data_IF_592609276777
#
_entry.id   IF_592609276777
#
_cell.length_a   1.000
_cell.length_b   1.000
_cell.length_c   1.000
_cell.angle_alpha   90.00
_cell.angle_beta   90.00
_cell.angle_gamma   90.00
#
_symmetry.space_group_name_H-M   'P 1'
#
loop_
_entity.id
_entity.type
_entity.pdbx_description
1 polymer ?
#
# COMPACT_ATOMS: atom_id res chain seq x y z
N UNK A 1 16.84 -37.24 -68.21
CA UNK A 1 15.67 -36.78 -68.40
C UNK A 1 16.07 -35.51 -66.95
N UNK A 2 15.75 -33.99 -67.85
CA UNK A 2 15.73 -33.07 -67.33
C UNK A 2 17.19 -32.73 -66.09
N UNK A 3 18.58 -31.59 -67.31
CA UNK A 3 18.59 -30.46 -67.03
C UNK A 3 19.10 -29.78 -65.26
N UNK A 4 20.30 -29.41 -65.69
CA UNK A 4 21.14 -28.18 -66.47
C UNK A 4 20.48 -26.68 -65.44
N UNK A 5 21.45 -26.05 -65.34
CA UNK A 5 21.86 -24.48 -65.56
C UNK A 5 21.30 -23.95 -63.85
N UNK A 6 22.43 -23.90 -63.14
CA UNK A 6 23.03 -22.31 -62.70
C UNK A 6 22.27 -21.22 -62.05
N UNK A 7 22.73 -20.23 -61.20
CA UNK A 7 23.71 -19.19 -61.30
C UNK A 7 24.04 -18.40 -60.18
N UNK A 8 25.26 -18.05 -59.93
CA UNK A 8 25.69 -16.63 -59.33
C UNK A 8 24.73 -16.12 -58.41
N UNK A 9 25.62 -15.69 -57.18
CA UNK A 9 25.39 -15.12 -55.83
C UNK A 9 26.19 -13.61 -56.02
N UNK A 10 25.73 -12.68 -56.84
CA UNK A 10 26.51 -11.25 -56.73
C UNK A 10 26.14 -10.57 -55.52
N UNK A 11 27.33 -9.90 -55.40
CA UNK A 11 28.22 -9.01 -54.67
C UNK A 11 27.13 -7.41 -54.21
N UNK A 12 26.48 -7.09 -53.33
CA UNK A 12 25.85 -6.17 -53.67
C UNK A 12 26.83 -4.87 -52.60
N UNK A 13 27.49 -4.01 -53.20
CA UNK A 13 27.56 -2.79 -53.06
C UNK A 13 26.96 -1.80 -52.05
N UNK A 14 27.55 -1.57 -51.16
CA UNK A 14 26.72 -0.32 -49.77
C UNK A 14 26.24 0.86 -50.66
N UNK A 15 25.27 1.25 -50.81
CA UNK A 15 24.55 2.78 -51.33
C UNK A 15 24.73 3.46 -50.16
N UNK A 16 25.18 4.63 -50.59
CA UNK A 16 25.73 6.03 -49.77
C UNK A 16 24.37 6.42 -50.08
N UNK A 17 24.07 6.97 -48.55
CA UNK A 17 22.64 8.00 -47.85
C UNK A 17 23.63 9.26 -48.50
N UNK A 18 23.11 10.43 -48.89
CA UNK A 18 23.48 11.84 -48.78
C UNK A 18 22.92 12.73 -47.53
N UNK A 19 24.41 13.69 -46.99
CA UNK A 19 24.21 14.52 -46.07
C UNK A 19 23.70 15.80 -46.76
N UNK A 20 23.00 16.52 -46.20
CA UNK A 20 22.64 17.84 -46.36
C UNK A 20 23.17 18.55 -45.16
N UNK A 21 23.95 19.58 -45.88
CA UNK A 21 25.08 20.72 -45.29
C UNK A 21 24.28 22.00 -44.35
N UNK A 22 24.86 22.58 -43.57
CA UNK A 22 24.74 23.48 -42.75
C UNK A 22 24.21 24.79 -43.58
N UNK A 23 23.40 25.67 -42.79
CA UNK A 23 22.99 26.86 -43.54
C UNK A 23 22.73 27.56 -41.55
N UNK A 24 23.99 28.38 -42.05
CA UNK A 24 23.85 29.31 -40.83
C UNK A 24 22.97 30.89 -40.69
N UNK A 25 22.90 31.36 -39.80
CA UNK A 25 22.13 32.94 -39.63
C UNK A 25 21.46 33.39 -40.01
N UNK A 26 20.20 33.81 -39.29
CA UNK A 26 20.16 35.52 -38.80
C UNK A 26 19.94 36.11 -37.94
N UNK A 27 20.17 37.08 -37.80
CA UNK A 27 20.76 37.74 -36.33
C UNK A 27 19.63 38.97 -36.34
N UNK A 28 18.18 38.83 -35.74
CA UNK A 28 17.78 40.07 -35.53
C UNK A 28 17.56 40.60 -34.27
N UNK A 29 18.19 42.02 -33.87
CA UNK A 29 18.03 42.65 -32.48
C UNK A 29 16.90 43.34 -32.54
N UNK A 30 16.30 43.85 -31.35
CA UNK A 30 15.58 44.73 -30.60
C UNK A 30 15.57 44.77 -29.50
N UNK A 31 16.12 45.94 -28.72
CA UNK A 31 16.19 46.27 -27.43
C UNK A 31 14.80 47.18 -27.38
N UNK A 32 14.80 47.65 -25.45
CA UNK A 32 13.40 47.70 -24.86
C UNK A 32 12.65 48.98 -24.75
N UNK A 33 11.64 48.84 -24.59
CA UNK A 33 10.60 49.68 -24.03
C UNK A 33 9.84 49.75 -22.98
N UNK A 34 10.36 50.94 -21.80
CA UNK A 34 10.04 51.11 -20.91
C UNK A 34 8.50 51.43 -20.53
N UNK A 35 7.78 50.89 -19.54
CA UNK A 35 6.64 51.97 -19.12
C UNK A 35 6.66 52.17 -17.72
N UNK A 36 6.83 53.37 -17.30
CA UNK A 36 6.70 53.98 -16.09
C UNK A 36 5.23 54.37 -15.79
N UNK A 37 4.87 54.11 -14.27
CA UNK A 37 3.98 54.89 -13.85
C UNK A 37 3.97 54.82 -12.40
N UNK A 38 3.98 56.04 -11.25
CA UNK A 38 4.54 56.32 -10.53
C UNK A 38 4.60 56.37 -8.86
N UNK A 39 5.13 56.41 -8.24
CA UNK A 39 5.23 56.10 -6.54
C UNK A 39 4.48 57.93 -5.98
N UNK A 40 3.72 57.04 -5.03
CA UNK A 40 3.75 58.46 -4.15
C UNK A 40 4.00 57.60 -2.67
N UNK A 41 4.46 58.50 -1.17
CA UNK A 41 5.16 58.05 0.04
C UNK A 41 4.33 58.13 0.56
N UNK A 42 4.86 57.42 1.77
CA UNK A 42 4.05 57.42 3.23
C UNK A 42 4.75 56.55 4.19
N UNK A 43 5.92 57.06 5.09
CA UNK A 43 6.35 56.36 6.14
C UNK A 43 5.47 55.79 7.13
N UNK A 44 5.74 55.22 8.28
CA UNK A 44 6.42 54.83 9.36
C UNK A 44 6.70 53.00 10.03
N UNK A 45 7.25 52.75 10.54
CA UNK A 45 7.58 51.72 11.04
C UNK A 45 6.72 51.49 12.24
N UNK A 46 6.06 50.26 12.29
CA UNK A 46 6.54 49.13 13.50
C UNK A 46 6.26 48.06 12.98
N UNK A 47 6.75 47.60 14.06
CA UNK A 47 7.71 45.98 14.04
C UNK A 47 6.39 45.29 15.19
N UNK A 48 5.75 44.32 14.38
CA UNK A 48 4.47 43.51 15.02
C UNK A 48 5.08 41.95 14.78
N UNK A 49 5.08 41.70 16.33
CA UNK A 49 5.06 40.61 16.47
C UNK A 49 4.43 39.49 16.55
N UNK A 50 4.50 38.31 15.92
CA UNK A 50 3.49 37.31 15.67
C UNK A 50 3.18 37.33 17.10
N UNK A 51 1.39 37.18 16.68
CA UNK A 51 0.76 36.75 18.04
C UNK A 51 0.92 35.39 18.49
N UNK A 52 1.31 35.21 19.61
CA UNK A 52 1.46 34.10 20.60
C UNK A 52 -0.35 33.69 20.92
N UNK A 53 -0.76 32.51 20.12
CA UNK A 53 -1.76 31.95 20.74
C UNK A 53 -1.36 31.49 22.06
N UNK A 54 -1.82 32.46 23.22
CA UNK A 54 -2.63 31.94 24.22
C UNK A 54 -3.26 31.23 23.95
N UNK A 55 -3.54 30.07 24.66
CA UNK A 55 -5.10 29.32 25.31
C UNK A 55 -6.06 30.28 26.14
N UNK A 56 -7.01 30.42 25.96
CA UNK A 56 -8.17 30.87 26.81
C UNK A 56 -9.06 29.55 26.32
N UNK A 57 -9.66 29.24 27.00
CA UNK A 57 -11.09 27.78 27.14
C UNK A 57 -10.40 26.39 27.68
N UNK A 58 -9.76 26.22 28.74
CA UNK A 58 -10.45 25.20 29.56
C UNK A 58 -12.15 25.24 30.09
N UNK A 59 -12.68 24.68 28.81
CA UNK A 59 -13.90 24.16 28.98
C UNK A 59 -14.37 22.55 29.23
N UNK A 60 -13.45 21.99 30.13
CA UNK A 60 -13.58 21.11 30.19
C UNK A 60 -15.56 20.50 29.88
N UNK A 61 -14.53 19.91 28.38
CA UNK A 61 -16.36 18.92 28.37
C UNK A 61 -16.45 18.04 29.30
N UNK A 62 -18.07 18.17 29.86
CA UNK A 62 -18.82 17.41 30.82
C UNK A 62 -19.30 15.76 29.75
N UNK A 63 -18.00 15.06 29.63
CA UNK A 63 -18.05 13.92 29.05
C UNK A 63 -19.18 13.20 30.20
N UNK A 64 -20.23 12.51 29.53
CA UNK A 64 -21.54 11.54 29.73
C UNK A 64 -20.60 10.06 30.44
N UNK A 65 -20.83 9.67 31.02
CA UNK A 65 -20.47 8.20 31.58
C UNK A 65 -20.18 7.38 30.46
N UNK A 66 -20.42 7.52 29.36
CA UNK A 66 -20.30 6.72 28.00
C UNK A 66 -19.51 7.42 27.02
N UNK A 67 -19.05 8.80 27.38
CA UNK A 67 -17.94 9.15 26.11
C UNK A 67 -16.75 8.84 26.60
N UNK A 68 -16.10 8.65 27.97
CA UNK A 68 -15.35 8.49 28.33
C UNK A 68 -14.21 6.85 28.04
N UNK A 69 -15.57 6.31 28.29
CA UNK A 69 -15.09 4.83 27.56
C UNK A 69 -14.97 4.30 26.15
N UNK A 70 -15.96 5.59 25.62
CA UNK A 70 -15.67 4.99 24.24
C UNK A 70 -14.55 5.42 23.88
N UNK A 71 -13.57 6.80 24.36
CA UNK A 71 -12.90 7.30 23.68
C UNK A 71 -11.37 6.61 24.46
N UNK A 72 -11.85 5.90 26.02
CA UNK A 72 -10.35 4.96 26.34
C UNK A 72 -10.30 3.69 25.55
N UNK A 73 -11.95 2.95 24.77
CA UNK A 73 -11.42 1.94 23.71
C UNK A 73 -11.09 2.35 22.41
N UNK A 74 -11.51 3.42 21.75
CA UNK A 74 -10.30 3.96 20.77
C UNK A 74 -9.38 4.22 20.97
N UNK A 75 -8.41 4.40 22.33
CA UNK A 75 -7.12 4.73 22.20
C UNK A 75 -6.45 3.16 22.26
N UNK A 76 -7.48 2.18 23.05
CA UNK A 76 -6.97 0.72 23.43
C UNK A 76 -6.78 0.23 22.37
N UNK A 77 -7.65 0.13 21.18
CA UNK A 77 -7.64 -0.60 20.19
C UNK A 77 -6.70 0.21 18.80
N UNK A 78 -6.06 1.49 19.20
CA UNK A 78 -4.94 2.65 18.94
C UNK A 78 -3.79 2.00 19.16
N UNK A 79 -3.93 1.76 20.56
CA UNK A 79 -2.78 1.46 20.87
C UNK A 79 -1.97 0.13 21.02
N UNK A 80 -2.98 -1.22 20.88
CA UNK A 80 -2.95 -2.52 21.21
C UNK A 80 -1.40 -2.68 19.65
N UNK A 81 -0.71 -3.55 19.98
CA UNK A 81 0.51 -4.18 19.29
C UNK A 81 1.85 -3.49 19.79
N UNK A 82 1.71 -2.06 20.50
CA UNK A 82 2.88 -1.92 21.03
C UNK A 82 3.83 -2.01 22.16
N UNK A 83 3.06 -3.15 22.75
CA UNK A 83 3.42 -4.34 23.61
C UNK A 83 3.12 -5.62 23.53
N UNK A 84 3.15 -6.54 22.04
CA UNK A 84 2.57 -7.24 21.53
C UNK A 84 1.31 -8.56 22.26
N UNK A 85 1.77 -9.06 23.15
CA UNK A 85 1.15 -9.86 24.06
C UNK A 85 -0.24 -9.62 24.90
N UNK A 86 0.90 -8.93 26.35
CA UNK A 86 -0.08 -8.35 27.52
C UNK A 86 -1.26 -7.78 26.68
N UNK A 87 -1.71 -6.75 25.53
CA UNK A 87 -2.53 -5.84 25.33
C UNK A 87 -3.18 -6.64 24.41
N UNK A 88 -2.92 -7.55 24.13
CA UNK A 88 -4.02 -8.37 23.36
C UNK A 88 -5.57 -9.02 24.18
N UNK A 89 -4.47 -9.99 24.89
CA UNK A 89 -5.67 -10.27 26.13
C UNK A 89 -6.41 -9.79 26.58
N UNK A 90 -5.94 -8.32 27.26
CA UNK A 90 -6.41 -7.48 28.14
C UNK A 90 -7.81 -6.46 27.22
N UNK A 91 -7.23 -6.09 25.36
CA UNK A 91 -8.01 -5.90 24.97
C UNK A 91 -9.20 -6.76 24.36
N UNK A 92 -8.53 -8.29 24.87
CA UNK A 92 -10.05 -8.76 24.32
C UNK A 92 -11.18 -9.30 25.84
N UNK A 93 -10.30 -8.95 26.70
CA UNK A 93 -11.52 -9.12 28.22
C UNK A 93 -12.38 -7.82 27.99
N UNK A 94 -11.62 -6.72 27.62
CA UNK A 94 -12.28 -5.50 27.30
C UNK A 94 -13.74 -5.65 26.48
N UNK A 95 -12.99 -6.12 25.40
CA UNK A 95 -14.30 -6.24 24.69
C UNK A 95 -14.85 -7.86 24.45
N UNK A 96 -15.18 -8.19 25.66
CA UNK A 96 -16.24 -9.89 25.76
C UNK A 96 -17.39 -8.80 26.83
N UNK A 97 -17.08 -7.72 27.09
CA UNK A 97 -18.39 -7.19 28.25
C UNK A 97 -19.38 -5.95 27.32
N UNK A 98 -19.35 -6.46 25.86
CA UNK A 98 -19.61 -5.84 25.12
C UNK A 98 -21.88 -5.58 24.76
N UNK A 99 -21.83 -6.57 24.85
CA UNK A 99 -23.72 -6.66 24.45
C UNK A 99 -24.37 -5.26 24.20
N UNK A 100 -23.77 -4.23 25.23
CA UNK A 100 -24.80 -3.44 24.86
C UNK A 100 -23.66 -2.10 23.77
N UNK A 101 -22.43 -2.36 23.17
CA UNK A 101 -21.49 -1.38 22.80
C UNK A 101 -21.32 -1.90 21.07
N UNK A 102 -21.78 -3.06 20.63
CA UNK A 102 -21.55 -3.66 19.24
C UNK A 102 -21.40 -2.83 17.87
N UNK A 103 -22.33 -1.99 17.81
CA UNK A 103 -22.27 -0.91 16.64
C UNK A 103 -20.81 -0.02 16.83
N UNK A 104 -20.97 0.31 18.25
CA UNK A 104 -19.66 1.36 18.43
C UNK A 104 -18.33 0.77 18.05
N UNK A 105 -18.14 -0.50 18.13
CA UNK A 105 -16.98 -1.34 18.41
C UNK A 105 -16.56 -1.86 17.00
N UNK A 106 -17.69 -1.68 16.48
CA UNK A 106 -17.60 -2.41 14.67
C UNK A 106 -17.02 -0.84 13.90
N UNK A 107 -17.77 0.17 14.49
CA UNK A 107 -17.29 1.56 13.81
C UNK A 107 -15.55 1.32 14.20
N UNK A 108 -15.33 1.32 15.23
CA UNK A 108 -13.87 1.41 15.98
C UNK A 108 -13.11 0.16 15.14
N UNK A 109 -13.60 -0.96 14.68
CA UNK A 109 -12.76 -1.57 13.77
C UNK A 109 -12.25 -0.86 12.39
N UNK A 110 -13.61 -0.79 11.90
CA UNK A 110 -13.92 -0.24 10.76
C UNK A 110 -12.75 1.39 10.64
N UNK A 111 -12.45 1.68 11.35
CA UNK A 111 -11.36 3.25 11.99
C UNK A 111 -9.86 2.51 11.70
N UNK A 112 -10.00 1.70 12.71
CA UNK A 112 -8.77 1.12 12.98
C UNK A 112 -8.48 0.40 11.67
N UNK A 113 -8.77 -0.43 10.71
CA UNK A 113 -8.28 -1.05 9.34
C UNK A 113 -8.37 0.08 8.18
N UNK A 114 -8.97 0.93 8.66
CA UNK A 114 -8.34 2.18 7.54
C UNK A 114 -7.51 3.13 7.88
N UNK A 115 -7.06 3.79 8.63
CA UNK A 115 -5.88 4.75 9.69
C UNK A 115 -5.00 4.15 10.31
N UNK A 116 -4.66 2.56 10.68
CA UNK A 116 -3.86 1.52 11.22
C UNK A 116 -3.67 0.45 10.51
N UNK A 117 -3.40 0.59 9.05
CA UNK A 117 -2.89 -0.86 8.42
C UNK A 117 -1.98 -1.81 8.95
N UNK A 118 -0.53 -0.69 9.42
CA UNK A 118 0.38 -1.36 10.00
C UNK A 118 0.16 -2.44 10.86
N UNK A 119 -1.14 -2.69 11.73
CA UNK A 119 -1.57 -3.23 12.86
C UNK A 119 -2.71 -4.14 12.20
N UNK A 120 -2.87 -4.26 11.21
CA UNK A 120 -3.55 -5.28 10.40
C UNK A 120 -4.12 -6.58 10.95
N UNK A 121 -2.96 -7.08 11.07
CA UNK A 121 -3.49 -8.89 11.57
C UNK A 121 -3.63 -8.64 12.70
N UNK A 122 -3.39 -7.58 13.52
CA UNK A 122 -4.09 -7.85 15.03
C UNK A 122 -5.59 -7.25 15.11
N UNK A 123 -5.96 -6.42 13.55
CA UNK A 123 -7.23 -6.51 13.84
C UNK A 123 -8.05 -7.57 13.73
N UNK A 124 -7.25 -8.41 12.41
CA UNK A 124 -8.04 -9.44 12.32
C UNK A 124 -8.26 -10.68 13.27
N UNK A 125 -6.96 -10.84 13.77
CA UNK A 125 -6.92 -11.75 14.93
C UNK A 125 -8.07 -11.29 15.93
N UNK A 126 -7.62 -10.15 16.54
CA UNK A 126 -9.10 -9.64 17.50
C UNK A 126 -10.13 -9.69 16.99
N UNK A 127 -11.16 -9.47 15.45
CA UNK A 127 -11.94 -9.92 15.07
C UNK A 127 -12.22 -11.55 14.80
N UNK A 128 -11.86 -12.18 14.41
CA UNK A 128 -11.80 -13.83 14.74
C UNK A 128 -11.79 -14.23 16.26
N UNK A 129 -11.19 -13.35 17.33
CA UNK A 129 -11.38 -14.06 18.54
C UNK A 129 -12.57 -13.70 19.28
N UNK A 130 -13.34 -12.32 18.65
CA UNK A 130 -14.65 -11.57 19.07
C UNK A 130 -15.44 -12.81 18.38
N UNK A 131 -15.10 -12.83 17.07
CA UNK A 131 -16.83 -13.91 16.48
C UNK A 131 -16.53 -15.19 17.41
N UNK A 132 -15.78 -15.64 17.59
CA UNK A 132 -16.10 -17.05 18.38
C UNK A 132 -17.02 -17.21 19.39
N UNK A 133 -16.91 -15.99 20.05
CA UNK A 133 -18.06 -15.30 21.39
C UNK A 133 -19.54 -14.50 20.83
N UNK A 134 -18.94 -13.94 19.73
CA UNK A 134 -20.41 -13.76 19.32
C UNK A 134 -20.27 -13.09 17.66
N UNK A 135 -20.84 -14.16 17.09
CA UNK A 135 -21.61 -14.54 15.57
C UNK A 135 -22.41 -13.13 15.08
N UNK A 136 -22.52 -12.87 15.89
CA UNK A 136 -23.83 -11.78 14.89
C UNK A 136 -23.12 -10.89 15.03
N UNK A 137 -21.71 -9.91 15.84
CA UNK A 137 -21.17 -9.42 15.70
C UNK A 137 -19.94 -9.50 14.41
N UNK A 138 -19.80 -10.59 14.09
CA UNK A 138 -18.92 -11.09 13.12
C UNK A 138 -19.85 -10.73 11.62
N UNK A 139 -20.96 -11.17 11.94
CA UNK A 139 -21.48 -10.91 10.78
C UNK A 139 -22.17 -9.47 10.60
N UNK A 140 -22.55 -8.40 11.34
CA UNK A 140 -22.38 -6.89 11.05
C UNK A 140 -21.43 -6.38 11.13
N UNK A 141 -19.96 -6.93 11.52
CA UNK A 141 -18.67 -6.53 11.14
C UNK A 141 -18.26 -6.62 9.42
N UNK A 142 -18.59 -7.70 9.26
CA UNK A 142 -17.92 -7.96 7.76
C UNK A 142 -19.23 -7.12 6.58
N UNK A 143 -20.54 -7.15 7.14
CA UNK A 143 -21.38 -6.02 6.57
C UNK A 143 -21.07 -4.52 6.30
N UNK A 144 -20.57 -4.17 7.35
CA UNK A 144 -20.03 -2.71 7.82
C UNK A 144 -18.72 -2.66 6.57
N UNK A 145 -17.77 -3.58 6.72
CA UNK A 145 -16.49 -3.24 6.57
C UNK A 145 -16.61 -3.48 4.84
N UNK A 146 -17.25 -4.37 3.69
CA UNK A 146 -17.66 -4.29 3.11
C UNK A 146 -18.58 -2.96 2.24
N UNK A 147 -19.30 -2.93 3.05
CA UNK A 147 -20.07 -1.44 2.94
C UNK A 147 -18.93 -0.08 2.31
N UNK A 148 -17.95 -0.36 3.60
CA UNK A 148 -17.11 0.80 3.71
C UNK A 148 -16.05 0.70 2.20
N UNK A 149 -15.62 -0.52 1.84
CA UNK A 149 -15.29 -0.81 1.27
C UNK A 149 -15.74 -0.38 -0.68
N UNK A 150 -17.15 -0.57 -0.52
CA UNK A 150 -18.20 -0.38 -1.69
C UNK A 150 -17.74 1.30 -1.55
N UNK A 151 -18.13 1.99 -0.48
CA UNK A 151 -18.29 3.47 -0.57
C UNK A 151 -16.91 4.24 -1.34
N UNK A 152 -15.90 3.42 -0.68
CA UNK A 152 -14.21 3.48 -1.53
C UNK A 152 -13.97 3.81 -2.31
N UNK A 153 -14.37 2.17 -3.03
CA UNK A 153 -14.01 2.32 -4.47
C UNK A 153 -15.74 3.48 -4.89
N UNK A 154 -16.10 3.67 -5.18
CA UNK A 154 -17.35 4.71 -5.62
C UNK A 154 -16.71 5.75 -5.75
N UNK A 155 -16.03 6.26 -4.21
CA UNK A 155 -15.41 7.68 -3.90
C UNK A 155 -14.01 7.81 -4.74
N UNK A 156 -13.63 6.89 -5.25
CA UNK A 156 -12.10 6.96 -5.41
C UNK A 156 -10.77 7.20 -4.12
N UNK A 157 -11.57 6.67 -3.58
CA UNK A 157 -10.20 6.34 -2.16
C UNK A 157 -10.20 4.96 -1.83
N UNK A 158 -8.98 4.76 -3.34
CA UNK A 158 -8.47 3.58 -3.61
C UNK A 158 -6.92 3.10 -2.21
N UNK A 159 -6.81 4.03 -1.49
CA UNK A 159 -5.68 3.70 -0.17
C UNK A 159 -6.52 3.04 0.79
N UNK A 160 -7.71 3.54 0.68
CA UNK A 160 -8.46 2.87 1.86
C UNK A 160 -9.07 1.61 1.13
N UNK A 161 -9.41 1.55 0.01
CA UNK A 161 -10.14 0.41 -0.32
C UNK A 161 -8.83 -0.54 -0.30
N UNK A 162 -7.77 -0.31 -0.45
CA UNK A 162 -6.45 -1.66 -0.74
C UNK A 162 -6.24 -2.24 1.05
N UNK A 163 -6.70 -0.85 1.69
CA UNK A 163 -6.06 -1.62 3.45
C UNK A 163 -7.55 -2.69 3.62
N UNK A 164 -8.73 -2.01 3.22
CA UNK A 164 -9.80 -3.17 3.49
C UNK A 164 -9.75 -4.27 2.67
N UNK A 165 -9.11 -4.00 1.28
CA UNK A 165 -9.06 -5.43 0.73
C UNK A 165 -8.07 -6.16 1.34
N UNK A 166 -7.33 -6.13 1.69
CA UNK A 166 -6.00 -6.91 2.48
C UNK A 166 -6.42 -7.24 3.66
N UNK A 167 -7.04 -6.49 4.27
CA UNK A 167 -7.73 -7.10 5.79
C UNK A 167 -8.84 -8.18 5.45
N UNK A 168 -9.61 -8.12 4.18
CA UNK A 168 -10.50 -8.98 4.44
C UNK A 168 -9.94 -10.56 3.57
N UNK A 169 -9.15 -10.19 2.92
CA UNK A 169 -7.90 -11.53 2.74
C UNK A 169 -6.96 -11.78 3.81
N UNK A 170 -6.57 -11.74 4.64
CA UNK A 170 -6.27 -11.71 6.10
C UNK A 170 -7.42 -12.24 7.01
N UNK A 171 -8.69 -12.49 6.83
CA UNK A 171 -9.49 -12.57 7.98
C UNK A 171 -9.99 -14.25 7.53
N UNK A 172 -9.29 -14.96 6.34
CA UNK A 172 -9.44 -16.32 6.46
C UNK A 172 -8.17 -16.74 7.16
N UNK A 173 -7.20 -16.22 7.61
CA UNK A 173 -6.06 -16.65 8.86
C UNK A 173 -6.64 -16.88 10.28
N UNK A 174 -7.91 -16.17 9.99
CA UNK A 174 -8.24 -16.03 11.92
C UNK A 174 -9.65 -17.13 11.68
N UNK A 175 -9.87 -18.18 10.90
CA UNK A 175 -11.03 -18.55 11.12
C UNK A 175 -11.98 -18.20 10.49
N UNK A 176 -12.35 -16.97 10.47
CA UNK A 176 -13.63 -16.09 10.13
C UNK A 176 -13.72 -15.58 8.78
N UNK A 177 -12.98 -16.14 7.75
CA UNK A 177 -13.66 -16.36 6.30
C UNK A 177 -13.12 -17.96 5.71
N UNK A 178 -13.76 -18.71 4.96
CA UNK A 178 -13.02 -19.80 3.70
C UNK A 178 -11.97 -19.09 2.71
N UNK A 179 -11.21 -20.05 2.69
CA UNK A 179 -10.65 -19.66 1.39
C UNK A 179 -10.60 -19.70 0.07
N UNK A 180 -11.69 -20.76 -0.41
CA UNK A 180 -12.95 -20.43 -1.32
C UNK A 180 -13.24 -18.86 -1.54
N UNK A 181 -14.38 -18.20 -0.37
CA UNK A 181 -14.73 -17.18 -0.16
C UNK A 181 -13.79 -15.90 -0.38
N UNK A 182 -12.11 -16.23 0.47
CA UNK A 182 -11.39 -15.38 -0.58
C UNK A 182 -11.10 -15.13 -1.32
N UNK A 183 -11.04 -16.79 -2.53
CA UNK A 183 -10.09 -17.03 -3.47
C UNK A 183 -11.46 -15.94 -4.68
N UNK A 184 -12.78 -16.29 -4.34
CA UNK A 184 -13.80 -15.75 -5.13
C UNK A 184 -13.70 -14.18 -4.88
N UNK A 185 -13.48 -13.48 -3.84
CA UNK A 185 -13.46 -11.72 -3.76
C UNK A 185 -12.29 -11.60 -4.27
N UNK A 186 -10.72 -11.97 -4.33
CA UNK A 186 -9.57 -11.61 -4.96
C UNK A 186 -9.99 -11.62 -6.68
N UNK A 187 -10.50 -12.79 -7.15
CA UNK A 187 -10.96 -12.65 -8.54
C UNK A 187 -12.03 -11.55 -9.00
N UNK A 188 -12.64 -11.45 -8.26
CA UNK A 188 -13.71 -10.40 -8.65
C UNK A 188 -12.67 -9.41 -9.36
N UNK A 189 -11.52 -8.27 -8.88
CA UNK A 189 -10.93 -7.74 -9.30
C UNK A 189 -10.54 -7.81 -10.34
N UNK A 190 -10.02 -9.07 -10.80
CA UNK A 190 -9.45 -9.73 -11.88
C UNK A 190 -10.22 -10.12 -12.84
N UNK A 191 -11.42 -9.86 -13.05
CA UNK A 191 -12.04 -10.39 -14.26
C UNK A 191 -12.39 -9.35 -15.20
N UNK A 192 -11.75 -8.04 -15.14
CA UNK A 192 -11.50 -7.10 -15.86
C UNK A 192 -10.19 -6.77 -16.59
N UNK A 193 -9.01 -7.38 -16.55
CA UNK A 193 -7.93 -7.18 -16.70
C UNK A 193 -7.60 -7.65 -18.25
N UNK A 194 -8.49 -7.98 -19.17
CA UNK A 194 -8.14 -7.88 -20.41
C UNK A 194 -8.64 -6.16 -21.17
N UNK A 195 -8.86 -5.54 -20.50
CA UNK A 195 -8.53 -4.40 -21.07
C UNK A 195 -7.12 -3.38 -19.81
N UNK A 196 -6.15 -2.56 -20.57
CA UNK A 196 -4.94 -2.04 -19.99
C UNK A 196 -5.65 -0.52 -19.79
N UNK A 197 -5.57 0.05 -18.30
CA UNK A 197 -5.60 0.92 -18.00
C UNK A 197 -5.83 1.31 -16.07
N UNK A 198 -5.65 2.61 -15.67
CA UNK A 198 -5.21 2.85 -14.51
C UNK A 198 -6.04 1.85 -13.12
N UNK A 199 -7.10 1.51 -13.76
CA UNK A 199 -8.16 1.06 -12.80
C UNK A 199 -8.10 -0.66 -12.88
N UNK A 200 -7.47 -1.16 -14.19
CA UNK A 200 -7.12 -2.90 -14.17
C UNK A 200 -5.50 -2.69 -13.49
N UNK A 201 -4.87 -1.72 -13.34
CA UNK A 201 -3.37 -1.07 -12.75
C UNK A 201 -3.91 -1.51 -11.34
N UNK A 202 -4.64 -0.87 -10.70
CA UNK A 202 -4.92 -0.44 -9.73
C UNK A 202 -5.21 -2.07 -8.91
N UNK A 203 -6.47 -2.92 -9.58
CA UNK A 203 -6.60 -4.06 -9.00
C UNK A 203 -5.71 -5.08 -9.12
N UNK A 204 -5.00 -5.15 -9.68
CA UNK A 204 -3.95 -6.12 -10.21
C UNK A 204 -2.60 -5.97 -8.99
N UNK A 205 -2.44 -4.89 -9.04
CA UNK A 205 -1.91 -4.21 -8.05
C UNK A 205 -2.22 -4.78 -6.41
N UNK A 206 -3.62 -4.15 -6.36
CA UNK A 206 -4.48 -4.59 -5.37
C UNK A 206 -4.37 -6.02 -4.94
N UNK A 207 -4.57 -7.22 -5.94
CA UNK A 207 -4.30 -8.92 -5.44
C UNK A 207 -2.94 -9.16 -5.41
N UNK A 208 -2.00 -8.51 -6.12
CA UNK A 208 -0.43 -8.59 -5.74
C UNK A 208 -0.79 -8.37 -4.31
N UNK A 209 -0.56 -7.12 -3.84
CA UNK A 209 -0.14 -6.79 -2.37
C UNK A 209 -0.91 -7.73 -1.41
N UNK A 210 -2.10 -8.49 -1.65
CA UNK A 210 -2.56 -9.14 -0.61
C UNK A 210 -1.73 -9.87 -0.46
N UNK A 211 -1.11 -11.11 -1.27
CA UNK A 211 -0.60 -12.31 -1.19
C UNK A 211 0.60 -12.51 -0.38
N UNK A 212 1.21 -11.55 0.22
CA UNK A 212 2.13 -11.38 1.59
C UNK A 212 0.90 -11.96 2.85
N UNK A 213 0.37 -11.58 2.84
CA UNK A 213 -0.67 -11.83 4.02
C UNK A 213 -1.21 -13.27 3.91
N UNK A 214 -2.07 -13.65 2.58
CA UNK A 214 -2.66 -14.68 2.59
C UNK A 214 -2.09 -15.71 1.92
N UNK A 215 -0.86 -16.11 1.15
CA UNK A 215 -0.66 -16.62 0.13
C UNK A 215 -0.12 -17.54 0.80
N UNK A 216 1.07 -17.97 1.46
CA UNK A 216 1.14 -19.06 2.58
C UNK A 216 -0.29 -19.89 3.00
N UNK A 217 -1.30 -19.35 3.50
CA UNK A 217 -2.75 -20.19 3.68
C UNK A 217 -2.77 -20.72 2.61
N UNK A 218 -2.88 -19.66 1.32
CA UNK A 218 -3.53 -20.53 0.12
C UNK A 218 -2.77 -21.78 -0.18
N UNK A 219 -1.05 -21.23 -0.27
CA UNK A 219 -0.26 -22.49 -0.89
C UNK A 219 -0.36 -23.91 -0.18
N UNK A 220 -0.72 -23.36 1.33
CA UNK A 220 -0.40 -24.57 2.00
C UNK A 220 -2.11 -25.75 2.11
N UNK A 221 -3.02 -24.99 2.20
CA UNK A 221 -4.54 -25.25 1.72
C UNK A 221 -5.29 -25.45 0.45
N UNK A 222 -5.23 -24.93 -0.37
CA UNK A 222 -5.77 -24.63 -1.71
C UNK A 222 -5.08 -23.47 -2.81
N UNK A 223 -3.96 -24.65 -3.13
CA UNK A 223 -3.18 -24.11 -4.33
C UNK A 223 -3.43 -23.49 -5.34
N UNK A 224 -4.47 -24.69 -5.53
CA UNK A 224 -5.22 -24.82 -7.05
C UNK A 224 -5.77 -22.82 -7.23
N UNK A 225 -6.51 -22.44 -6.65
CA UNK A 225 -6.81 -21.27 -6.93
C UNK A 225 -5.97 -19.95 -6.68
N UNK A 226 -4.68 -20.47 -5.74
CA UNK A 226 -3.68 -19.49 -5.90
C UNK A 226 -3.17 -19.39 -6.90
N UNK A 227 -2.52 -20.72 -7.91
CA UNK A 227 -2.17 -21.09 -9.02
C UNK A 227 -3.16 -19.76 -10.06
N UNK A 228 -4.35 -20.30 -10.25
CA UNK A 228 -5.16 -19.34 -11.05
C UNK A 228 -5.36 -17.99 -11.09
N UNK A 229 -5.07 -17.32 -9.60
CA UNK A 229 -4.94 -16.08 -9.67
C UNK A 229 -3.29 -16.01 -10.49
N UNK A 230 -2.12 -16.61 -9.83
CA UNK A 230 -0.58 -16.32 -10.49
C UNK A 230 -0.62 -16.06 -11.81
N UNK A 231 -1.47 -17.42 -12.17
CA UNK A 231 -1.17 -17.07 -14.00
C UNK A 231 -2.41 -15.84 -14.64
N UNK A 232 -3.33 -15.51 -14.42
CA UNK A 232 -3.76 -14.29 -14.25
C UNK A 232 -2.82 -12.98 -14.04
N UNK A 233 -2.33 -12.90 -13.15
CA UNK A 233 -1.20 -11.99 -12.78
C UNK A 233 -0.59 -11.60 -13.91
N UNK A 234 0.25 -12.82 -14.27
CA UNK A 234 1.53 -13.36 -15.20
C UNK A 234 0.99 -12.52 -16.53
N UNK A 235 0.00 -13.24 -16.81
CA UNK A 235 -0.18 -13.10 -18.33
C UNK A 235 -0.91 -11.45 -18.40
N UNK A 236 -1.32 -10.45 -17.11
CA UNK A 236 -1.37 -8.94 -17.25
C UNK A 236 0.33 -8.42 -17.73
N UNK A 237 0.89 -8.99 -16.66
CA UNK A 237 2.29 -8.27 -16.29
C UNK A 237 2.98 -8.60 -17.66
N UNK A 238 3.18 -9.48 -18.35
CA UNK A 238 3.83 -9.74 -19.19
C UNK A 238 3.43 -8.92 -20.75
N UNK A 239 1.57 -8.52 -20.52
CA UNK A 239 1.52 -6.92 -22.04
C UNK A 239 1.32 -6.23 -21.44
N UNK A 240 1.56 -5.18 -20.64
CA UNK A 240 1.55 -4.27 -19.44
C UNK A 240 2.00 -3.37 -20.41
N UNK A 241 2.12 -2.30 -20.84
CA UNK A 241 3.29 -1.55 -21.56
C UNK A 241 3.22 -0.63 -20.22
N UNK A 242 4.44 0.06 -20.56
CA UNK A 242 5.69 0.83 -19.54
C UNK A 242 6.05 1.67 -20.29
N UNK A 243 5.39 3.02 -20.91
CA UNK A 243 5.49 4.01 -22.08
C UNK A 243 5.97 5.19 -20.41
N UNK A 244 5.27 5.09 -19.60
CA UNK A 244 5.51 5.97 -18.74
C UNK A 244 7.06 6.18 -17.79
N UNK A 245 7.51 4.53 -17.64
CA UNK A 245 8.80 4.68 -17.15
C UNK A 245 9.92 5.59 -16.99
N UNK A 246 10.18 5.97 -18.07
CA UNK A 246 11.09 7.16 -18.61
C UNK A 246 10.52 8.53 -18.03
N UNK A 247 9.57 8.78 -17.71
CA UNK A 247 9.06 10.13 -17.82
C UNK A 247 9.13 10.17 -16.23
N UNK A 248 9.13 9.00 -15.42
CA UNK A 248 8.93 8.61 -13.90
C UNK A 248 10.26 8.28 -13.18
N UNK A 249 11.17 7.91 -13.95
CA UNK A 249 12.43 7.60 -13.75
C UNK A 249 13.43 8.97 -13.07
N UNK A 250 13.82 8.74 -11.82
CA UNK A 250 14.77 9.92 -10.96
C UNK A 250 16.07 10.08 -11.32
N UNK A 251 16.04 8.78 -11.78
CA UNK A 251 17.81 8.92 -12.83
C UNK A 251 17.55 8.23 -13.86
N UNK A 252 18.81 8.96 -14.83
CA UNK A 252 18.68 8.60 -15.76
C UNK A 252 20.31 7.62 -16.75
N UNK A 253 20.71 7.16 -15.58
CA UNK A 253 22.27 6.89 -15.73
C UNK A 253 22.09 5.33 -15.02
N UNK A 254 23.44 4.48 -15.51
CA UNK A 254 23.52 3.26 -15.03
C UNK A 254 23.61 3.24 -13.69
N UNK A 255 22.60 2.62 -12.77
CA UNK A 255 22.85 2.52 -11.33
C UNK A 255 23.01 0.65 -10.92
N UNK A 256 23.39 1.40 -9.66
CA UNK A 256 23.32 -0.33 -9.41
C UNK A 256 22.30 -0.78 -8.88
N UNK A 257 21.33 -0.48 -8.64
CA UNK A 257 19.67 -0.58 -8.51
C UNK A 257 18.92 -0.60 -9.44
N UNK A 258 18.21 -0.87 -10.18
CA UNK A 258 17.24 -0.83 -11.60
C UNK A 258 16.01 0.22 -10.75
N UNK A 259 15.28 1.03 -11.42
CA UNK A 259 14.22 1.84 -10.94
C UNK A 259 13.00 1.29 -11.96
N UNK A 260 12.63 0.39 -10.82
CA UNK A 260 11.41 -0.99 -11.85
C UNK A 260 9.91 0.06 -11.52
N UNK A 261 9.41 -0.65 -12.71
CA UNK A 261 7.96 -0.63 -12.29
C UNK A 261 7.04 -1.03 -11.10
N UNK A 262 6.27 0.01 -10.20
CA UNK A 262 5.79 -0.69 -9.22
C UNK A 262 5.44 -2.19 -9.30
N UNK A 263 4.34 -2.72 -10.26
CA UNK A 263 3.67 -3.62 -10.51
C UNK A 263 4.38 -5.05 -11.04
N UNK A 264 5.81 -4.36 -11.94
CA UNK A 264 6.62 -5.69 -11.81
C UNK A 264 7.61 -6.09 -10.75
N UNK A 265 7.91 -4.94 -10.05
CA UNK A 265 9.14 -4.88 -8.75
C UNK A 265 8.06 -5.63 -7.92
N UNK A 266 6.81 -5.72 -7.59
CA UNK A 266 5.92 -6.49 -6.67
C UNK A 266 5.84 -7.72 -7.04
N UNK A 267 5.69 -7.98 -8.59
CA UNK A 267 5.60 -9.16 -9.34
C UNK A 267 6.54 -10.42 -8.83
N UNK A 268 8.27 -9.74 -9.01
CA UNK A 268 9.06 -10.50 -8.50
C UNK A 268 9.19 -10.32 -7.34
N UNK A 269 9.09 -9.97 -6.56
CA UNK A 269 9.01 -9.90 -5.03
C UNK A 269 8.07 -11.04 -4.53
N UNK A 270 6.66 -10.82 -5.44
CA UNK A 270 5.85 -12.30 -5.22
C UNK A 270 6.83 -13.72 -5.41
N UNK A 271 7.13 -13.50 -6.73
CA UNK A 271 7.45 -14.86 -7.67
C UNK A 271 8.65 -15.20 -6.83
N UNK A 272 9.86 -14.45 -5.81
CA UNK A 272 10.62 -14.55 -4.95
C UNK A 272 9.92 -15.11 -3.58
N UNK A 273 8.90 -14.53 -2.73
CA UNK A 273 8.25 -15.29 -2.06
C UNK A 273 7.78 -16.72 -2.29
N UNK A 274 7.31 -16.90 -3.58
CA UNK A 274 7.13 -18.41 -4.05
C UNK A 274 7.92 -19.31 -3.93
N UNK A 275 9.28 -18.91 -4.32
CA UNK A 275 10.23 -19.55 -4.80
C UNK A 275 10.96 -20.13 -2.81
N UNK A 276 10.27 -18.99 -2.06
CA UNK A 276 10.79 -19.17 -0.60
C UNK A 276 9.84 -19.87 0.24
N UNK A 277 8.66 -20.78 -0.41
CA UNK A 277 7.68 -21.74 -0.09
C UNK A 277 6.81 -20.96 0.88
N UNK A 278 6.47 -19.68 0.59
CA UNK A 278 5.47 -18.73 0.93
C UNK A 278 5.71 -18.30 2.47
N UNK A 279 7.23 -18.49 2.86
CA UNK A 279 7.73 -18.16 3.96
C UNK A 279 8.29 -16.67 4.25
N UNK A 280 7.55 -15.83 4.72
CA UNK A 280 8.06 -14.20 4.90
C UNK A 280 8.55 -14.19 6.91
N UNK A 281 9.46 -13.05 7.00
CA UNK A 281 9.66 -12.96 8.68
C UNK A 281 9.01 -11.91 8.90
N UNK A 282 8.89 -11.01 8.53
CA UNK A 282 8.08 -9.82 9.15
C UNK A 282 7.11 -9.40 9.52
N UNK A 283 6.10 -10.40 8.77
CA UNK A 283 4.24 -9.67 9.00
C UNK A 283 4.21 -10.25 10.97
N UNK A 284 4.03 -9.66 11.64
CA UNK A 284 3.34 -9.84 13.04
C UNK A 284 2.06 -10.64 13.07
N UNK A 285 1.89 -12.18 12.98
CA UNK A 285 1.14 -12.58 13.17
C UNK A 285 0.64 -13.71 14.16
N UNK A 286 0.60 -12.19 15.42
CA UNK A 286 -0.02 -12.64 16.30
C UNK A 286 -1.50 -13.51 16.93
N UNK A 287 -2.22 -14.00 15.31
CA UNK A 287 -2.98 -14.90 15.46
C UNK A 287 -2.36 -16.06 15.31
N UNK A 288 -1.38 -16.89 15.71
CA UNK A 288 -0.86 -18.33 15.57
C UNK A 288 -1.17 -18.63 16.86
N UNK A 289 -1.16 -17.47 18.05
CA UNK A 289 -1.06 -18.35 19.15
C UNK A 289 -2.31 -18.24 19.62
N UNK A 290 -3.46 -18.20 19.54
CA UNK A 290 -5.23 -18.67 19.23
C UNK A 290 -5.17 -19.62 18.32
N UNK A 291 -4.58 -19.77 17.35
CA UNK A 291 -5.24 -21.23 16.56
C UNK A 291 -6.17 -21.94 16.66
N UNK A 292 -5.94 -22.71 17.70
CA UNK A 292 -7.19 -23.69 18.86
C UNK A 292 -8.47 -22.69 19.00
N UNK A 293 -8.41 -21.69 19.16
CA UNK A 293 -9.59 -21.08 19.28
C UNK A 293 -10.38 -20.36 18.28
N UNK A 294 -9.07 -19.87 17.31
CA UNK A 294 -9.90 -19.27 15.58
C UNK A 294 -10.25 -20.30 15.12
N UNK A 295 -10.35 -21.29 15.55
CA UNK A 295 -10.96 -22.77 14.12
C UNK A 295 -12.33 -23.11 14.93
N UNK A 296 -12.55 -22.55 16.04
CA UNK A 296 -14.14 -22.66 16.47
C UNK A 296 -14.93 -21.94 15.78
N UNK A 297 -14.10 -20.57 15.26
CA UNK A 297 -14.98 -19.52 14.63
C UNK A 297 -15.75 -19.72 13.81
N UNK A 298 -17.26 -19.23 13.75
CA UNK A 298 -18.22 -19.52 12.77
C UNK A 298 -17.78 -18.74 11.58
N UNK A 299 -17.41 -19.40 10.72
CA UNK A 299 -16.78 -18.73 9.31
C UNK A 299 -18.96 -17.99 8.50
N UNK A 300 -18.17 -17.02 7.65
CA UNK A 300 -19.20 -16.03 7.18
C UNK A 300 -19.07 -15.99 5.72
N UNK A 301 -20.09 -16.04 4.94
CA UNK A 301 -20.19 -15.02 3.60
C UNK A 301 -20.10 -13.74 3.48
N UNK A 302 -18.78 -13.60 2.31
CA UNK A 302 -19.03 -11.95 1.99
C UNK A 302 -20.15 -11.41 1.15
N UNK A 303 -20.58 -10.39 1.91
CA UNK A 303 -21.78 -9.22 0.94
C UNK A 303 -21.05 -9.27 -0.32
N UNK A 304 -22.35 -8.54 -1.37
CA UNK A 304 -21.76 -8.57 -2.89
C UNK A 304 -20.55 -7.42 -2.77
N UNK A 305 -19.25 -7.36 -3.02
CA UNK A 305 -19.02 -6.20 -3.53
C UNK A 305 -19.22 -5.32 -5.06
N UNK A 306 -19.18 -4.17 -5.04
CA UNK A 306 -19.65 -3.47 -5.84
C UNK A 306 -18.08 -2.98 -6.63
N UNK A 307 -17.97 -3.32 -8.35
CA UNK A 307 -16.84 -3.41 -8.74
C UNK A 307 -17.03 -1.66 -9.68
N UNK A 308 -17.04 -0.35 -9.27
CA UNK A 308 -17.26 0.36 -10.37
C UNK A 308 -17.11 0.35 -11.80
N UNK A 309 -18.01 1.14 -12.96
CA UNK A 309 -17.75 0.96 -14.19
C UNK A 309 -16.08 1.81 -14.46
N UNK A 310 -15.36 1.87 -15.22
CA UNK A 310 -14.16 2.76 -15.66
C UNK A 310 -14.80 4.19 -16.20
N UNK A 311 -13.85 4.90 -15.35
CA UNK A 311 -14.99 6.71 -15.51
C UNK A 311 -13.19 7.18 -15.74
N UNK A 312 -13.00 7.98 -16.88
CA UNK A 312 -12.03 8.78 -17.09
C UNK A 312 -11.44 9.93 -16.34
N UNK A 313 -12.99 10.19 -15.53
CA UNK A 313 -12.80 11.41 -14.26
C UNK A 313 -12.82 10.79 -12.67
N UNK A 314 -12.44 9.50 -12.86
CA UNK A 314 -12.34 9.13 -11.65
C UNK A 314 -10.72 9.22 -11.43
N UNK A 315 -9.92 9.72 -10.24
CA UNK A 315 -9.00 9.53 -9.99
C UNK A 315 -7.68 8.08 -9.68
N UNK A 316 -8.14 7.26 -10.60
CA UNK A 316 -7.37 6.55 -10.61
C UNK A 316 -6.10 6.59 -10.07
N UNK A 317 -4.58 5.72 -8.69
CA UNK A 317 -3.81 5.62 -8.53
C UNK A 317 -2.92 5.64 -10.33
N UNK A 318 -2.32 6.69 -9.71
CA UNK A 318 -1.10 7.00 -11.27
C UNK A 318 0.28 5.83 -11.03
N UNK A 319 0.36 5.25 -12.19
CA UNK A 319 1.85 4.09 -11.99
C UNK A 319 2.77 4.82 -11.58
N UNK A 320 3.47 4.10 -10.55
CA UNK A 320 4.67 4.60 -10.06
C UNK A 320 6.31 3.63 -10.84
N UNK A 321 7.43 4.27 -9.85
CA UNK A 321 8.61 3.65 -9.87
C UNK A 321 8.95 3.30 -8.47
N UNK A 322 9.54 2.41 -8.88
CA UNK A 322 10.30 1.89 -7.23
C UNK A 322 11.26 3.07 -6.61
N UNK A 323 11.17 3.23 -6.01
CA UNK A 323 12.72 4.35 -5.30
C UNK A 323 13.53 3.45 -4.28
N UNK A 324 14.80 3.38 -5.12
CA UNK A 324 16.17 2.84 -4.85
C UNK A 324 17.21 3.53 -4.04
N UNK A 325 17.60 4.03 -2.99
CA UNK A 325 18.91 4.36 -2.75
C UNK A 325 19.57 4.02 -1.97
N UNK A 326 19.60 2.28 -1.01
CA UNK A 326 20.06 1.70 -0.50
C UNK A 326 20.43 0.46 -0.94
N UNK A 327 21.50 -0.02 -0.85
CA UNK A 327 21.86 -1.62 -1.02
C UNK A 327 22.37 -2.06 0.40
N UNK A 328 22.41 -3.53 0.15
CA UNK A 328 23.26 -3.85 1.72
C UNK A 328 24.64 -3.13 2.04
N UNK A 329 25.87 -2.91 1.14
CA UNK A 329 26.97 -2.41 0.95
C UNK A 329 26.78 -1.17 1.52
N UNK A 330 25.73 -0.58 1.91
CA UNK A 330 26.01 0.51 2.54
C UNK A 330 25.01 0.89 4.07
N UNK A 331 24.76 -0.29 4.04
CA UNK A 331 24.19 -0.54 5.64
C UNK A 331 25.21 -1.87 6.56
N UNK A 332 26.32 -1.29 6.49
CA UNK A 332 27.42 -2.33 6.90
C UNK A 332 27.19 -1.86 8.65
N UNK A 333 27.21 -0.93 8.82
CA UNK A 333 27.62 -0.71 10.22
C UNK A 333 26.12 -0.94 11.42
N UNK A 334 25.24 -1.69 10.66
CA UNK A 334 24.09 -1.79 11.56
C UNK A 334 24.06 -4.10 11.58
N UNK A 335 23.40 -4.43 12.79
CA UNK A 335 23.84 -6.16 12.76
C UNK A 335 22.90 -6.28 12.26
N UNK A 336 21.63 -5.93 11.73
CA UNK A 336 20.71 -6.96 10.76
C UNK A 336 20.74 -6.01 9.55
N UNK A 337 20.70 -7.00 8.45
CA UNK A 337 21.18 -6.84 7.29
C UNK A 337 19.86 -6.05 6.38
N UNK A 338 19.95 -5.19 5.59
CA UNK A 338 18.81 -4.74 4.70
C UNK A 338 18.04 -5.70 3.56
N UNK A 339 17.36 -6.06 3.84
CA UNK A 339 16.25 -6.96 2.77
C UNK A 339 16.60 -6.30 1.26
N UNK A 340 16.59 -7.37 0.71
CA UNK A 340 17.14 -7.31 -1.15
C UNK A 340 15.92 -7.09 -1.67
N UNK A 341 15.98 -6.00 -2.69
CA UNK A 341 15.31 -5.08 -3.10
C UNK A 341 13.73 -6.29 -3.83
N UNK A 342 14.34 -7.34 -4.23
CA UNK A 342 13.54 -8.32 -4.84
C UNK A 342 12.79 -9.34 -3.53
N UNK A 343 13.31 -8.92 -2.21
CA UNK A 343 12.62 -9.88 -1.26
C UNK A 343 11.40 -8.84 -0.98
N UNK A 344 10.08 -9.95 -0.39
CA UNK A 344 8.70 -8.96 0.38
C UNK A 344 8.75 -8.51 1.14
N UNK A 345 9.69 -8.75 2.09
CA UNK A 345 10.20 -8.09 3.43
C UNK A 345 10.93 -6.56 2.79
N UNK A 346 11.45 -6.53 1.87
CA UNK A 346 11.61 -5.14 1.19
C UNK A 346 10.50 -4.07 1.07
N UNK A 347 9.23 -4.29 0.68
CA UNK A 347 8.14 -4.19 0.38
C UNK A 347 7.30 -3.56 1.30
N UNK A 348 6.99 -4.96 2.29
CA UNK A 348 6.74 -4.94 3.52
C UNK A 348 7.11 -4.22 4.53
N UNK A 349 7.90 -3.84 4.56
CA UNK A 349 9.04 -2.31 5.62
C UNK A 349 8.59 -1.25 4.97
N UNK A 350 8.91 -1.19 3.23
CA UNK A 350 8.21 0.47 3.19
C UNK A 350 6.90 0.64 2.92
N UNK A 351 6.09 -0.33 2.71
CA UNK A 351 4.56 0.15 2.14
C UNK A 351 4.25 0.49 4.21
N UNK A 352 5.05 -0.84 4.80
CA UNK A 352 4.40 0.28 6.72
C UNK A 352 4.58 1.69 6.96
N UNK A 353 6.11 1.78 6.26
CA UNK A 353 6.55 3.41 6.44
C UNK A 353 5.70 3.81 6.07
N UNK A 354 5.13 3.72 4.37
CA UNK A 354 4.93 4.85 3.82
C UNK A 354 3.31 4.55 4.49
N UNK A 355 2.67 3.63 4.90
CA UNK A 355 0.83 4.13 5.66
C UNK A 355 1.15 5.05 6.86
N UNK A 356 2.59 4.73 7.43
CA UNK A 356 3.09 5.39 8.71
C UNK A 356 3.03 7.00 8.47
N UNK A 357 3.65 7.59 6.89
CA UNK A 357 3.69 8.89 6.80
C UNK A 357 2.67 9.30 6.21
N UNK A 358 1.28 8.58 5.42
CA UNK A 358 0.33 9.01 5.08
C UNK A 358 -0.64 9.25 6.16
N UNK A 359 -0.27 8.79 6.78
CA UNK A 359 -1.83 8.89 8.48
C UNK A 359 -1.18 9.88 9.22
N UNK A 360 -0.04 9.89 9.39
CA UNK A 360 0.20 11.41 9.85
C UNK A 360 1.19 12.98 9.51
N UNK A 361 1.45 12.42 8.41
CA UNK A 361 1.83 13.63 7.76
C UNK A 361 1.14 14.76 7.92
N UNK A 362 0.43 15.54 8.53
CA UNK A 362 -0.18 16.91 8.61
C UNK A 362 0.38 16.76 10.56
N UNK A 363 1.02 16.34 11.49
CA UNK A 363 1.82 16.79 12.47
C UNK A 363 3.27 15.29 12.54
N UNK A 364 4.43 16.32 12.27
CA UNK A 364 5.62 15.72 11.86
C UNK A 364 6.34 15.37 13.17
N UNK A 365 5.67 15.57 14.48
CA UNK A 365 6.18 15.06 15.71
C UNK A 365 5.59 14.09 15.70
N UNK A 366 4.58 13.75 15.82
CA UNK A 366 3.73 12.26 15.77
C UNK A 366 3.73 11.38 14.71
N UNK A 367 4.62 12.02 13.41
CA UNK A 367 5.11 10.80 12.37
C UNK A 367 6.60 10.24 12.79
N UNK A 368 7.31 11.23 12.94
CA UNK A 368 8.48 10.99 13.37
C UNK A 368 8.53 10.07 14.42
N UNK A 369 8.01 9.87 15.76
CA UNK A 369 7.82 9.09 16.47
C UNK A 369 7.18 7.48 16.16
N UNK A 370 6.08 7.68 15.62
CA UNK A 370 5.89 6.97 14.71
C UNK A 370 6.39 5.81 14.46
N UNK A 371 7.20 6.09 13.14
CA UNK A 371 8.59 5.88 12.56
C UNK A 371 9.46 5.52 13.26
N UNK A 372 10.21 6.13 14.12
CA UNK A 372 11.27 5.40 14.94
C UNK A 372 10.74 4.65 15.63
N UNK A 373 9.39 4.31 16.08
CA UNK A 373 8.86 3.10 16.99
C UNK A 373 8.15 1.94 15.64
N UNK A 374 8.84 1.84 14.78
CA UNK A 374 8.70 0.93 14.19
C UNK A 374 8.70 -0.61 14.98
N UNK A 375 7.41 -1.42 14.88
CA UNK A 375 7.56 -2.59 15.52
C UNK A 375 8.62 -3.59 15.36
N UNK A 376 9.37 -3.60 14.14
CA UNK A 376 10.78 -4.04 13.84
C UNK A 376 11.63 -3.40 12.97
N UNK A 377 11.88 -2.60 13.79
CA UNK A 377 13.26 -1.27 14.33
C UNK A 377 14.12 -2.55 14.48
N UNK A 378 14.44 -3.00 15.16
CA UNK A 378 15.78 -3.82 15.16
C UNK A 378 15.91 -5.43 14.34
N UNK A 379 15.36 -5.47 13.52
CA UNK A 379 15.47 -6.43 12.74
C UNK A 379 15.66 -6.11 11.12
N UNK A 380 15.88 -4.56 11.11
CA UNK A 380 16.42 -3.87 9.77
C UNK A 380 16.85 -2.46 10.00
N UNK A 381 17.77 -2.45 8.94
CA UNK A 381 18.25 -0.77 9.43
C UNK A 381 17.47 0.37 9.07
N UNK A 382 16.65 0.82 10.08
CA UNK A 382 15.46 1.06 10.38
C UNK A 382 15.84 2.66 10.04
N UNK A 383 16.50 3.17 10.23
CA UNK A 383 17.36 4.78 9.76
C UNK A 383 17.21 4.69 8.39
N UNK A 384 17.77 3.75 7.58
CA UNK A 384 18.17 3.85 6.33
C UNK A 384 16.51 3.84 5.52
N UNK A 385 16.30 2.82 5.79
CA UNK A 385 14.43 2.18 5.42
C UNK A 385 13.49 3.73 5.41
N UNK A 386 13.92 4.53 6.60
CA UNK A 386 12.94 5.53 7.27
C UNK A 386 13.50 6.85 6.16
N UNK A 387 14.88 7.15 5.75
CA UNK A 387 15.22 7.39 4.70
C UNK A 387 15.05 7.78 3.58
N UNK A 388 15.12 6.42 3.10
CA UNK A 388 14.39 6.05 1.56
C UNK A 388 13.29 6.22 1.28
N UNK A 389 12.35 5.39 1.77
CA UNK A 389 11.34 5.87 1.90
C UNK A 389 10.72 7.47 1.77
N UNK A 390 11.26 8.41 2.20
CA UNK A 390 11.11 9.60 2.83
C UNK A 390 11.54 10.58 1.17
N UNK A 391 12.53 10.10 0.88
CA UNK A 391 13.31 10.93 -0.42
C UNK A 391 12.11 9.67 -1.26
N UNK A 392 11.86 8.64 -1.95
CA UNK A 392 10.88 8.28 -2.72
C UNK A 392 9.72 8.59 -2.52
N UNK A 393 8.92 9.73 -1.47
CA UNK A 393 8.13 10.79 -1.76
C UNK A 393 7.85 11.78 -2.10
N UNK A 394 9.60 12.35 -1.86
CA UNK A 394 10.02 13.83 -2.42
C UNK A 394 10.49 14.17 -3.83
N UNK A 395 11.41 12.77 -4.37
CA UNK A 395 11.39 12.65 -5.91
C UNK A 395 10.33 11.67 -6.56
#
# INVERSE_FOLDING_TARGET
>A
MEESMEVISSEAVPTQEPVPENEQSVVDKAAPTSNVVPESSGTSGMKRAAPRNDDPHGRKKICGPGADMSDELEELMATIGDNAEKNIVETLESLQNLETQESFIINVFARCIKFKPEKLTIYSTLAGLVNVNSPNFGKELIERIIFELNSSLTEGKFDIALRIITFVADLSNTGFLTLETVASFLNQFMEFVATENLQTDFFVYTVLHTLPWIGRNFYLNAPEPLNQILDKISNYVGKRKKHHLKSLQVWSGKLQQEQEDYIDSLWNQILQLRQDDWNEEHILRVGIAFKNVLNESQKHDLPEVIIPEYSESTNYPLPRIVFRLFTQEDCTDVEAPLPSANSIERFLVEEDLNWIISNNYLNWRVCGRELLSYYRGDSIPLEHCIVEVIFGQLF
#
